data_IF_551732504029
#
_entry.id   IF_551732504029
#
_cell.length_a   1.000
_cell.length_b   1.000
_cell.length_c   1.000
_cell.angle_alpha   90.00
_cell.angle_beta   90.00
_cell.angle_gamma   90.00
#
_symmetry.space_group_name_H-M   'P 1'
#
loop_
_entity.id
_entity.type
_entity.pdbx_description
1 polymer ?
#
# COMPACT_ATOMS: atom_id res chain seq x y z
N UNK A 1 10.47 32.48 -12.66
CA UNK A 1 11.15 31.76 -11.50
C UNK A 1 10.81 32.28 -10.68
N UNK A 2 10.56 31.63 -9.11
CA UNK A 2 10.28 31.94 -7.89
C UNK A 2 11.30 32.39 -7.22
N UNK A 3 11.19 33.63 -6.15
CA UNK A 3 12.89 34.54 -5.53
C UNK A 3 13.66 32.98 -5.02
N UNK A 4 14.93 32.56 -4.69
CA UNK A 4 15.57 31.87 -4.21
C UNK A 4 15.78 32.11 -2.79
N UNK A 5 14.54 32.14 -1.94
CA UNK A 5 14.18 32.20 -0.72
C UNK A 5 12.77 31.58 -0.47
N UNK A 6 11.88 31.35 -0.79
CA UNK A 6 10.83 30.71 -0.65
C UNK A 6 10.66 29.31 -0.37
N UNK A 7 10.07 28.84 0.31
CA UNK A 7 10.36 26.97 0.63
C UNK A 7 9.29 26.80 -1.17
N UNK A 8 9.82 25.35 -1.70
CA UNK A 8 9.37 24.77 -2.67
C UNK A 8 7.48 24.28 -2.21
N UNK A 9 6.75 24.43 -2.82
CA UNK A 9 5.54 23.93 -2.73
C UNK A 9 5.12 22.55 -3.31
N UNK A 10 4.85 21.70 -2.18
CA UNK A 10 5.16 20.00 -2.75
C UNK A 10 3.10 19.66 -2.43
N UNK A 11 2.59 19.19 -3.28
CA UNK A 11 1.20 18.85 -3.07
C UNK A 11 1.00 17.62 -3.16
N UNK A 12 0.69 16.99 -2.47
CA UNK A 12 -0.20 15.45 -2.53
C UNK A 12 -1.72 15.55 -3.15
N UNK A 13 -2.03 14.50 -4.07
CA UNK A 13 -3.30 14.16 -4.04
C UNK A 13 -3.84 12.75 -4.43
N UNK A 14 -4.50 12.86 -3.43
CA UNK A 14 -4.97 11.43 -2.76
C UNK A 14 -6.67 10.69 -2.38
N UNK A 15 -6.98 9.99 -2.72
CA UNK A 15 -8.55 9.63 -2.74
C UNK A 15 -8.91 9.93 -1.24
N UNK A 16 -8.36 9.20 -0.07
CA UNK A 16 -8.39 9.03 0.97
C UNK A 16 -7.45 9.72 2.20
N UNK A 17 -7.68 9.88 3.42
CA UNK A 17 -6.98 10.51 4.62
C UNK A 17 -6.27 9.73 5.03
N UNK A 18 -7.23 8.50 5.19
CA UNK A 18 -6.74 7.18 6.08
C UNK A 18 -5.36 6.46 5.16
N UNK A 19 -5.44 6.39 3.94
CA UNK A 19 -5.04 5.93 3.30
C UNK A 19 -3.46 6.93 3.19
N UNK A 20 -3.52 8.08 3.26
CA UNK A 20 -2.44 9.26 3.08
C UNK A 20 -1.51 8.65 4.47
N UNK A 21 -1.97 8.66 5.79
CA UNK A 21 -1.57 8.81 6.95
C UNK A 21 -1.33 7.17 6.82
N UNK A 22 -1.34 6.02 6.63
CA UNK A 22 -1.08 5.17 6.84
C UNK A 22 0.39 4.80 5.64
N UNK A 23 0.29 5.59 4.81
CA UNK A 23 1.21 4.98 3.66
C UNK A 23 1.95 6.54 3.12
N UNK A 24 1.73 7.84 3.72
CA UNK A 24 2.57 8.23 2.89
C UNK A 24 3.18 9.54 4.01
N UNK A 25 2.19 9.71 5.17
CA UNK A 25 2.24 10.46 5.96
C UNK A 25 3.75 11.02 6.60
N UNK A 26 4.61 10.20 6.96
CA UNK A 26 6.23 9.96 7.15
C UNK A 26 6.84 10.87 6.45
N UNK A 27 6.95 10.32 4.59
CA UNK A 27 6.74 10.90 3.62
C UNK A 27 6.97 12.60 3.60
N UNK A 28 5.76 12.47 3.91
CA UNK A 28 5.07 13.97 3.77
C UNK A 28 5.39 15.25 5.01
N UNK A 29 5.87 14.48 6.08
CA UNK A 29 6.16 15.09 7.64
C UNK A 29 8.28 15.17 7.18
N UNK A 30 8.69 14.61 6.43
CA UNK A 30 9.95 14.28 6.27
C UNK A 30 10.20 15.51 5.21
N UNK A 31 9.14 15.58 4.41
CA UNK A 31 9.27 16.95 3.25
C UNK A 31 9.32 18.30 3.94
N UNK A 32 8.05 18.17 4.80
CA UNK A 32 8.44 19.74 5.59
C UNK A 32 9.35 20.03 6.53
N UNK A 33 9.75 19.00 6.96
CA UNK A 33 11.62 19.00 7.25
C UNK A 33 12.57 19.39 6.34
N UNK A 34 12.33 19.04 5.20
CA UNK A 34 12.95 19.14 4.54
C UNK A 34 13.10 20.73 3.86
N UNK A 35 12.10 21.63 4.47
CA UNK A 35 12.20 22.90 3.96
C UNK A 35 10.74 22.49 3.13
N UNK A 36 10.07 22.05 2.73
CA UNK A 36 8.75 22.23 1.66
C UNK A 36 7.84 23.01 2.31
N UNK A 37 7.08 23.53 1.64
CA UNK A 37 5.69 23.60 2.30
C UNK A 37 4.58 22.71 1.29
N UNK A 38 4.06 21.73 2.40
CA UNK A 38 3.17 20.46 2.32
C UNK A 38 1.57 21.22 2.47
N UNK A 39 1.30 20.47 0.99
CA UNK A 39 -0.21 20.62 1.20
C UNK A 39 -1.09 19.22 0.61
N UNK A 40 -2.09 18.66 1.27
CA UNK A 40 -2.74 17.47 0.89
C UNK A 40 -3.72 17.58 0.87
N UNK A 41 -4.28 17.32 -0.57
CA UNK A 41 -5.48 17.62 -1.24
C UNK A 41 -6.33 16.05 -0.94
N UNK A 42 -7.17 15.77 -0.59
CA UNK A 42 -7.64 14.33 -0.19
C UNK A 42 -9.29 14.53 0.31
N UNK A 43 -10.17 13.83 0.78
CA UNK A 43 -11.37 13.74 1.15
C UNK A 43 -10.69 13.45 2.98
N UNK A 44 -11.16 14.98 3.27
CA UNK A 44 -10.72 14.93 4.76
C UNK A 44 -11.79 14.43 5.68
N UNK A 45 -11.72 14.09 6.64
CA UNK A 45 -12.68 13.08 7.59
C UNK A 45 -12.05 13.93 8.96
N UNK A 46 -11.43 13.18 10.11
CA UNK A 46 -11.16 13.90 11.38
C UNK A 46 -9.55 13.84 11.51
N UNK A 47 -8.49 13.65 10.39
CA UNK A 47 -7.27 14.21 10.05
C UNK A 47 -7.06 15.30 9.87
N UNK A 48 -7.58 16.50 9.54
CA UNK A 48 -6.88 17.46 9.27
C UNK A 48 -6.56 18.11 10.61
N UNK A 49 -6.60 17.84 11.64
CA UNK A 49 -6.36 19.00 12.92
C UNK A 49 -4.44 18.02 13.37
N UNK A 50 -4.84 17.17 12.81
CA UNK A 50 -3.40 16.13 13.12
C UNK A 50 -2.76 16.35 11.79
N UNK A 51 -2.83 16.17 11.05
CA UNK A 51 -2.25 16.95 9.74
C UNK A 51 -1.42 18.31 10.00
N UNK A 52 -2.16 19.69 10.44
CA UNK A 52 -2.20 20.34 10.85
C UNK A 52 -0.88 20.57 12.08
N UNK A 53 -1.05 19.56 12.68
CA UNK A 53 -0.22 19.46 14.11
C UNK A 53 1.35 19.65 13.41
N UNK A 54 1.94 18.72 12.62
CA UNK A 54 2.83 18.20 11.71
C UNK A 54 3.05 19.45 10.98
N UNK A 55 2.58 20.36 10.32
CA UNK A 55 3.02 21.67 9.61
C UNK A 55 2.88 21.31 8.01
N UNK A 56 1.55 20.21 8.18
CA UNK A 56 0.67 20.06 7.05
C UNK A 56 -0.69 21.01 7.01
N UNK A 57 -1.01 21.34 5.42
CA UNK A 57 -2.28 22.28 4.67
C UNK A 57 -2.71 21.33 4.48
N UNK A 58 -3.91 21.17 3.90
CA UNK A 58 -5.14 20.23 3.55
C UNK A 58 -5.93 21.34 2.88
N UNK A 59 -6.39 20.27 2.07
CA UNK A 59 -7.37 21.23 0.91
C UNK A 59 -8.57 19.60 0.73
N UNK A 60 -10.04 19.71 1.35
CA UNK A 60 -10.51 18.88 0.84
C UNK A 60 -11.42 18.79 -0.32
N UNK A 61 -11.39 18.06 -0.87
CA UNK A 61 -11.39 17.24 -2.26
C UNK A 61 -12.59 16.07 -2.06
N UNK A 62 -14.06 15.76 -2.43
CA UNK A 62 -14.82 15.04 -2.43
C UNK A 62 -13.91 13.76 -3.96
N UNK A 63 -13.78 12.61 -3.52
CA UNK A 63 -13.47 11.45 -4.63
C UNK A 63 -14.83 10.87 -4.39
N UNK A 64 -14.72 10.43 -5.51
CA UNK A 64 -16.30 9.34 -5.96
C UNK A 64 -15.08 7.96 -5.72
N UNK A 65 -15.50 7.59 -5.12
CA UNK A 65 -14.79 5.67 -5.08
C UNK A 65 -15.40 4.75 -6.00
N UNK A 66 -16.31 4.83 -5.88
CA UNK A 66 -17.20 4.23 -6.71
C UNK A 66 -18.20 4.21 -8.26
N UNK A 67 -17.47 4.17 -9.04
CA UNK A 67 -18.07 4.41 -9.87
C UNK A 67 -17.12 5.76 -11.00
N UNK A 68 -17.52 5.42 -12.52
CA UNK A 68 -16.69 6.17 -14.07
C UNK A 68 -17.65 7.08 -14.22
N UNK A 69 -18.16 7.65 -13.93
CA UNK A 69 -19.80 8.49 -14.33
C UNK A 69 -18.61 9.99 -14.93
N UNK A 70 -18.90 10.18 -16.16
CA UNK A 70 -17.83 10.81 -16.89
C UNK A 70 -18.05 12.35 -16.09
N UNK A 71 -19.21 13.24 -15.92
CA UNK A 71 -19.70 14.04 -15.09
C UNK A 71 -19.03 14.30 -14.06
N UNK A 72 -18.81 13.46 -12.89
CA UNK A 72 -18.59 13.35 -11.52
C UNK A 72 -17.14 13.85 -11.69
N UNK A 73 -16.43 12.65 -12.84
CA UNK A 73 -15.01 12.74 -13.01
C UNK A 73 -14.42 14.24 -13.75
N UNK A 74 -15.16 14.90 -14.50
CA UNK A 74 -14.87 15.95 -15.11
C UNK A 74 -15.08 17.03 -13.90
N UNK A 75 -16.12 16.92 -13.04
CA UNK A 75 -16.19 17.70 -11.84
C UNK A 75 -14.88 18.04 -11.02
N UNK A 76 -14.82 16.97 -11.14
CA UNK A 76 -13.61 16.66 -10.08
C UNK A 76 -12.21 17.03 -10.42
N UNK A 77 -12.16 17.39 -11.82
CA UNK A 77 -10.98 17.46 -12.48
C UNK A 77 -11.23 19.19 -12.46
N UNK A 78 -12.30 19.61 -12.62
CA UNK A 78 -12.54 21.10 -12.46
C UNK A 78 -12.51 22.01 -11.07
N UNK A 79 -12.52 20.82 -10.16
CA UNK A 79 -12.00 21.38 -8.80
C UNK A 79 -10.73 21.36 -8.29
N UNK A 80 -10.16 20.18 -8.83
CA UNK A 80 -8.31 20.04 -8.58
C UNK A 80 -8.12 21.42 -9.40
N UNK A 81 -8.17 21.42 -10.97
CA UNK A 81 -7.67 22.43 -11.15
C UNK A 81 -7.77 24.24 -10.94
N UNK A 82 -9.08 24.04 -10.15
CA UNK A 82 -9.10 26.04 -9.17
C UNK A 82 -8.50 25.57 -7.98
N UNK A 83 -8.08 24.19 -7.16
CA UNK A 83 -7.81 24.59 -6.18
C UNK A 83 -5.67 24.56 -6.35
N UNK A 84 -5.78 23.69 -7.55
CA UNK A 84 -4.05 23.75 -8.16
C UNK A 84 -3.72 24.81 -8.63
N UNK A 85 -4.79 25.79 -9.50
CA UNK A 85 -4.31 27.21 -9.22
C UNK A 85 -4.25 28.20 -8.64
N UNK A 86 -5.12 28.02 -7.16
CA UNK A 86 -5.10 29.05 -6.31
C UNK A 86 -3.85 28.51 -5.60
N UNK A 87 -2.99 27.40 -5.24
CA UNK A 87 -2.56 26.71 -4.66
C UNK A 87 -0.68 27.41 -5.45
N UNK A 88 -1.22 27.38 -6.69
CA UNK A 88 0.37 27.47 -7.27
C UNK A 88 1.33 26.31 -7.07
N UNK A 89 1.61 24.74 -6.62
CA UNK A 89 2.40 24.26 -6.63
C UNK A 89 3.41 24.22 -7.55
N UNK A 90 4.67 23.63 -6.67
CA UNK A 90 6.09 23.40 -7.71
C UNK A 90 6.16 21.98 -7.87
N UNK A 91 5.20 20.91 -7.40
CA UNK A 91 5.25 19.75 -7.43
C UNK A 91 4.22 18.96 -7.34
N UNK A 92 3.27 18.44 -8.01
CA UNK A 92 2.48 17.70 -7.59
C UNK A 92 2.10 16.00 -7.13
N UNK A 93 2.24 15.52 -6.38
CA UNK A 93 2.55 14.10 -6.30
C UNK A 93 0.92 13.51 -6.49
N UNK A 94 0.57 12.42 -6.83
CA UNK A 94 -0.80 11.81 -7.30
C UNK A 94 -0.57 10.61 -7.25
N UNK A 95 -1.54 9.92 -5.94
CA UNK A 95 -1.30 8.76 -5.23
C UNK A 95 -2.40 7.89 -5.50
N UNK A 96 -2.44 6.62 -6.01
CA UNK A 96 -3.31 5.93 -6.44
C UNK A 96 -3.94 6.11 -8.21
N UNK A 97 -4.76 5.18 -8.83
CA UNK A 97 -4.74 5.85 -10.29
C UNK A 97 -5.98 6.76 -10.17
N UNK A 98 -7.12 6.98 -9.80
CA UNK A 98 -7.53 7.76 -10.44
C UNK A 98 -6.81 9.28 -10.13
N UNK A 99 -6.56 9.81 -8.56
CA UNK A 99 -5.35 10.69 -8.69
C UNK A 99 -4.43 10.98 -9.83
N UNK A 100 -3.72 9.85 -9.86
CA UNK A 100 -2.71 9.95 -11.50
C UNK A 100 -3.30 9.95 -12.60
N UNK A 101 -4.41 10.02 -12.80
CA UNK A 101 -5.52 10.36 -13.82
C UNK A 101 -6.22 11.96 -14.20
N UNK A 102 -6.78 12.30 -12.90
CA UNK A 102 -7.31 13.33 -12.83
C UNK A 102 -6.35 14.19 -12.24
N UNK A 103 -5.62 14.21 -11.49
CA UNK A 103 -4.89 15.25 -10.80
C UNK A 103 -3.75 15.74 -12.00
N UNK A 104 -3.22 14.58 -12.98
CA UNK A 104 -2.30 14.98 -13.64
C UNK A 104 -2.58 15.75 -14.88
N UNK A 105 -4.48 15.64 -15.45
CA UNK A 105 -5.10 16.09 -16.38
C UNK A 105 -5.33 17.95 -15.63
N UNK A 106 -5.33 18.09 -14.36
CA UNK A 106 -5.73 19.19 -13.55
C UNK A 106 -4.19 19.88 -13.39
N UNK A 107 -3.47 19.35 -13.21
CA UNK A 107 -2.21 20.26 -13.33
C UNK A 107 -1.67 20.65 -14.57
N UNK A 108 -2.21 19.30 -15.55
CA UNK A 108 -1.65 19.99 -16.97
C UNK A 108 -2.32 21.27 -17.61
N UNK A 109 -3.72 21.24 -17.09
CA UNK A 109 -4.45 22.55 -17.47
C UNK A 109 -3.83 23.72 -16.29
N UNK A 110 -3.49 23.66 -15.44
CA UNK A 110 -3.16 24.90 -15.18
C UNK A 110 -1.35 25.09 -15.49
N UNK A 111 -0.86 24.36 -15.89
CA UNK A 111 0.74 24.45 -16.39
C UNK A 111 1.72 24.11 -15.57
N UNK A 112 1.21 23.28 -14.71
CA UNK A 112 2.59 22.52 -13.45
C UNK A 112 3.14 21.77 -14.70
N UNK A 113 4.45 21.53 -14.24
CA UNK A 113 5.19 20.75 -15.56
C UNK A 113 5.84 19.47 -14.24
N UNK A 114 6.21 19.79 -12.99
CA UNK A 114 6.59 18.32 -12.17
C UNK A 114 5.65 18.09 -11.54
N UNK A 115 5.20 16.60 -12.40
CA UNK A 115 4.14 15.99 -11.53
C UNK A 115 4.76 14.58 -11.54
N UNK A 116 4.31 13.87 -9.97
CA UNK A 116 5.02 12.53 -9.74
C UNK A 116 3.97 11.66 -9.76
N UNK A 117 3.62 11.00 -10.42
CA UNK A 117 2.89 10.30 -10.22
C UNK A 117 3.17 8.49 -10.16
N UNK A 118 2.35 7.82 -8.48
CA UNK A 118 2.20 6.96 -7.89
C UNK A 118 1.29 6.19 -7.95
N UNK A 119 0.91 5.27 -9.01
CA UNK A 119 -0.16 4.55 -9.50
C UNK A 119 -0.18 3.00 -8.46
N UNK A 120 -0.26 3.34 -7.14
CA UNK A 120 -0.60 2.11 -6.06
C UNK A 120 -1.53 1.52 -6.54
N UNK A 121 -1.87 0.09 -6.54
CA UNK A 121 -2.43 -0.45 -7.07
C UNK A 121 -2.76 -0.61 -8.70
N UNK A 122 -1.83 -0.48 -9.58
CA UNK A 122 -2.44 -0.64 -11.31
C UNK A 122 -3.15 -1.80 -11.28
N UNK A 123 -3.21 -2.67 -10.86
CA UNK A 123 -3.29 -3.81 -10.99
C UNK A 123 -5.08 -4.36 -11.46
N UNK A 124 -5.60 -4.04 -10.51
CA UNK A 124 -7.12 -3.57 -10.33
C UNK A 124 -7.49 -3.49 -11.94
N UNK A 125 -7.68 -2.26 -12.62
CA UNK A 125 -7.65 -1.70 -14.12
C UNK A 125 -7.24 -3.10 -15.07
N UNK A 126 -6.36 -4.08 -14.77
CA UNK A 126 -5.58 -4.50 -16.26
C UNK A 126 -6.30 -5.64 -15.68
N UNK A 127 -6.58 -6.48 -14.50
CA UNK A 127 -6.94 -7.66 -14.57
C UNK A 127 -8.38 -7.58 -14.37
N UNK A 128 -9.13 -7.10 -13.92
CA UNK A 128 -10.33 -7.04 -13.35
C UNK A 128 -11.20 -7.93 -14.54
N UNK A 129 -12.14 -8.96 -14.26
CA UNK A 129 -12.59 -10.05 -15.63
C UNK A 129 -13.85 -9.02 -15.53
N UNK A 130 -14.38 -8.20 -15.03
CA UNK A 130 -16.03 -7.88 -14.68
C UNK A 130 -16.13 -6.82 -16.68
N UNK A 131 -17.32 -7.39 -17.07
CA UNK A 131 -17.92 -6.92 -18.42
C UNK A 131 -17.34 -5.12 -18.34
N UNK A 132 -18.10 -4.48 -17.51
CA UNK A 132 -17.52 -3.06 -17.35
C UNK A 132 -16.40 -2.32 -17.40
N UNK A 133 -15.42 -3.25 -16.33
CA UNK A 133 -13.93 -2.86 -16.61
C UNK A 133 -13.20 -3.34 -17.95
N UNK A 134 -13.91 -4.07 -18.48
CA UNK A 134 -13.40 -4.70 -19.99
C UNK A 134 -13.82 -4.00 -20.97
N UNK A 135 -14.64 -2.88 -21.27
CA UNK A 135 -15.36 -1.79 -21.92
C UNK A 135 -14.18 -0.39 -21.89
N UNK A 136 -13.95 -0.36 -20.70
CA UNK A 136 -13.09 0.93 -20.27
C UNK A 136 -11.91 0.66 -20.21
N UNK A 137 -11.45 -0.36 -20.34
CA UNK A 137 -10.10 -0.20 -19.84
C UNK A 137 -9.15 -0.07 -21.45
N UNK A 138 -9.23 0.16 -22.37
CA UNK A 138 -8.67 0.60 -23.97
C UNK A 138 -8.53 2.16 -23.58
N UNK A 139 -9.98 2.97 -23.07
CA UNK A 139 -10.00 4.78 -22.88
C UNK A 139 -9.19 4.70 -21.69
N UNK A 140 -8.86 4.08 -20.44
CA UNK A 140 -8.12 4.00 -19.48
C UNK A 140 -6.72 4.18 -19.30
N UNK A 141 -6.61 2.71 -20.41
CA UNK A 141 -4.70 2.68 -21.04
C UNK A 141 -4.62 3.85 -22.02
N UNK A 142 -5.52 4.45 -22.61
CA UNK A 142 -4.75 5.80 -23.25
C UNK A 142 -4.89 6.68 -22.50
N UNK A 143 -5.52 7.36 -21.41
CA UNK A 143 -5.11 8.51 -20.03
C UNK A 143 -3.69 7.78 -19.71
N UNK A 144 -3.94 6.61 -19.23
CA UNK A 144 -2.64 6.50 -18.36
C UNK A 144 -1.13 6.67 -19.45
N UNK A 145 -1.56 6.26 -20.32
CA UNK A 145 -0.15 6.37 -20.95
C UNK A 145 0.19 8.17 -21.66
N UNK A 146 -0.75 8.86 -21.51
CA UNK A 146 -0.90 10.19 -21.74
C UNK A 146 -0.53 11.23 -20.87
N UNK A 147 -0.97 10.53 -19.65
CA UNK A 147 -0.30 11.00 -18.43
C UNK A 147 0.93 10.45 -17.72
N UNK A 148 1.47 9.76 -17.83
CA UNK A 148 2.63 8.95 -17.86
C UNK A 148 3.88 9.55 -17.99
N UNK A 149 3.37 8.89 -19.65
CA UNK A 149 4.45 9.30 -20.85
C UNK A 149 5.12 10.19 -20.98
N UNK A 150 5.28 11.68 -20.79
CA UNK A 150 5.37 12.75 -20.59
C UNK A 150 6.59 12.88 -20.55
N UNK A 151 7.60 13.93 -21.05
CA UNK A 151 8.70 13.76 -20.64
C UNK A 151 9.19 14.41 -18.92
N UNK A 152 8.38 15.37 -18.85
CA UNK A 152 8.33 16.12 -17.58
C UNK A 152 7.59 15.13 -15.90
N UNK A 153 7.20 13.82 -16.44
CA UNK A 153 6.75 13.18 -15.15
C UNK A 153 7.64 12.29 -14.71
N UNK A 154 7.61 11.63 -13.50
CA UNK A 154 8.26 11.08 -13.09
C UNK A 154 7.17 9.86 -12.35
N UNK A 155 7.30 8.54 -11.96
CA UNK A 155 6.18 7.45 -12.01
C UNK A 155 6.80 6.87 -10.84
N UNK A 156 6.64 6.78 -9.70
CA UNK A 156 6.51 5.63 -8.41
C UNK A 156 6.32 4.40 -8.98
N UNK A 157 6.67 3.24 -8.79
CA UNK A 157 6.44 2.41 -8.76
C UNK A 157 6.91 1.25 -7.12
N UNK A 158 6.26 0.31 -7.32
CA UNK A 158 6.83 -0.51 -5.70
C UNK A 158 6.89 -1.92 -6.16
N UNK A 159 6.99 -2.49 -7.00
CA UNK A 159 7.73 -3.60 -7.31
C UNK A 159 8.07 -3.86 -8.77
N UNK A 160 8.72 -4.79 -8.85
CA UNK A 160 9.60 -4.73 -10.22
C UNK A 160 8.26 -5.80 -11.37
N UNK A 161 7.59 -6.08 -11.40
CA UNK A 161 6.50 -6.56 -12.36
C UNK A 161 5.68 -5.48 -13.15
N UNK A 162 5.22 -4.80 -11.77
CA UNK A 162 4.38 -3.56 -12.33
C UNK A 162 5.57 -2.39 -12.77
N UNK A 163 6.61 -2.67 -12.56
CA UNK A 163 8.17 -1.62 -13.35
C UNK A 163 7.83 -2.01 -14.96
N UNK A 164 8.50 -3.55 -15.24
CA UNK A 164 8.51 -3.87 -16.38
C UNK A 164 6.97 -4.30 -17.14
N UNK A 165 5.88 -4.41 -16.71
CA UNK A 165 4.63 -4.14 -17.25
C UNK A 165 4.42 -2.50 -18.15
N UNK A 166 5.13 -1.19 -16.88
CA UNK A 166 4.39 -0.52 -17.67
C UNK A 166 5.54 0.35 -18.58
N UNK A 167 6.60 -0.29 -18.48
CA UNK A 167 7.79 -0.03 -20.08
C UNK A 167 7.58 -0.66 -20.74
N UNK A 168 7.20 -2.05 -20.76
CA UNK A 168 7.01 -3.60 -22.23
C UNK A 168 5.70 -2.75 -22.50
N UNK A 169 4.59 -2.25 -21.73
CA UNK A 169 3.35 -1.67 -22.13
C UNK A 169 3.45 -0.36 -22.93
N UNK A 170 4.72 0.30 -22.67
CA UNK A 170 5.01 1.46 -23.10
C UNK A 170 3.96 3.01 -22.90
N UNK A 171 3.73 2.24 -21.41
CA UNK A 171 2.81 3.75 -20.60
C UNK A 171 4.06 4.62 -19.96
N UNK A 172 5.49 4.25 -19.31
CA UNK A 172 6.26 5.18 -19.13
C UNK A 172 7.36 4.57 -19.54
N UNK A 173 8.38 5.70 -20.03
CA UNK A 173 9.77 5.37 -20.56
C UNK A 173 10.91 4.86 -19.00
N UNK A 174 11.41 4.17 -19.22
CA UNK A 174 12.67 3.34 -18.08
C UNK A 174 13.10 4.23 -17.04
N UNK A 175 13.62 5.38 -17.38
CA UNK A 175 14.26 6.52 -17.18
C UNK A 175 13.29 7.46 -16.03
N UNK A 176 11.93 7.34 -16.69
CA UNK A 176 10.97 7.99 -15.85
C UNK A 176 10.44 7.25 -14.52
N UNK A 177 10.79 6.29 -14.15
CA UNK A 177 10.55 5.39 -13.31
C UNK A 177 11.45 5.07 -12.39
N UNK A 178 11.09 5.23 -11.25
CA UNK A 178 11.58 5.17 -9.92
C UNK A 178 10.66 3.77 -8.91
N UNK A 179 11.78 2.86 -8.87
CA UNK A 179 11.46 1.71 -7.69
C UNK A 179 11.53 1.89 -6.72
N UNK A 180 10.79 2.26 -5.67
CA UNK A 180 10.63 2.58 -4.69
C UNK A 180 9.71 1.55 -3.60
N UNK A 181 10.27 0.75 -2.97
CA UNK A 181 10.08 -0.27 -2.24
C UNK A 181 8.81 -0.30 -1.25
N UNK A 182 7.62 0.42 -1.46
CA UNK A 182 6.06 0.25 -0.08
C UNK A 182 6.52 1.39 0.26
N UNK A 183 5.68 1.56 1.07
CA UNK A 183 5.32 2.73 2.45
C UNK A 183 6.38 3.22 2.98
N UNK A 184 7.24 2.20 3.10
CA UNK A 184 8.59 2.22 4.08
C UNK A 184 8.02 1.86 5.69
N UNK A 185 8.77 1.22 6.56
CA UNK A 185 7.94 0.88 7.70
C UNK A 185 9.18 1.95 9.06
N UNK A 186 8.86 2.20 10.23
CA UNK A 186 9.41 2.41 11.23
C UNK A 186 10.36 1.36 11.98
N UNK A 187 11.63 0.96 11.90
CA UNK A 187 12.00 0.05 11.92
C UNK A 187 12.65 0.32 13.52
N UNK A 188 12.30 1.34 14.04
CA UNK A 188 12.60 1.68 15.48
C UNK A 188 11.05 1.36 16.33
N UNK A 189 10.11 1.84 16.05
CA UNK A 189 8.82 1.67 16.42
C UNK A 189 8.47 -0.55 16.25
N UNK A 190 8.58 -0.89 14.88
CA UNK A 190 8.43 -2.38 14.70
C UNK A 190 9.85 -3.16 14.61
N UNK A 191 10.34 -2.97 16.01
CA UNK A 191 11.81 -3.38 16.42
C UNK A 191 11.36 -4.84 16.65
N UNK A 192 12.95 -5.61 16.42
CA UNK A 192 13.06 -6.83 16.46
C UNK A 192 12.57 -7.17 17.73
N UNK A 193 12.00 -8.67 17.89
CA UNK A 193 11.24 -8.86 18.76
C UNK A 193 11.94 -10.32 19.02
N UNK A 194 12.26 -11.39 19.64
CA UNK A 194 12.58 -13.00 20.04
C UNK A 194 11.03 -13.18 19.90
N UNK A 195 11.06 -14.47 19.09
CA UNK A 195 9.97 -14.91 19.41
C UNK A 195 9.45 -15.07 20.53
N UNK A 196 7.68 -14.95 21.06
CA UNK A 196 7.23 -15.43 21.96
C UNK A 196 7.16 -16.31 22.81
N UNK A 197 6.78 -16.88 23.76
CA UNK A 197 6.27 -18.31 24.32
C UNK A 197 5.05 -18.43 23.54
N UNK A 198 5.02 -19.92 23.41
CA UNK A 198 4.05 -20.77 22.97
C UNK A 198 2.71 -20.89 23.97
N UNK A 199 1.37 -20.79 23.15
CA UNK A 199 1.04 -21.49 21.65
C UNK A 199 1.44 -20.60 20.78
N UNK A 200 1.75 -21.16 19.62
CA UNK A 200 1.94 -20.64 18.44
C UNK A 200 0.66 -19.94 17.91
N UNK A 201 1.24 -18.63 17.44
CA UNK A 201 0.22 -17.59 16.79
C UNK A 201 0.67 -17.02 15.28
N UNK A 202 -0.63 -17.29 14.50
CA UNK A 202 -0.64 -16.64 13.26
C UNK A 202 -1.41 -15.53 13.53
N UNK A 203 -0.86 -14.84 12.64
CA UNK A 203 -1.45 -13.25 12.70
C UNK A 203 -1.60 -13.28 11.17
N UNK A 204 -2.65 -12.55 10.54
CA UNK A 204 -3.07 -11.86 9.35
C UNK A 204 -3.87 -10.26 10.06
N UNK A 205 -2.62 -9.24 9.22
CA UNK A 205 -2.98 -7.93 9.50
C UNK A 205 -3.63 -7.21 8.02
N UNK A 206 -4.67 -7.15 7.89
CA UNK A 206 -5.27 -6.31 6.34
C UNK A 206 -6.85 -5.87 6.95
N UNK A 207 -7.21 -4.99 5.90
CA UNK A 207 -8.64 -5.21 5.56
C UNK A 207 -9.66 -6.18 5.28
N UNK A 208 -11.08 -6.34 6.05
CA UNK A 208 -11.71 -7.69 5.46
C UNK A 208 -12.02 -7.83 4.31
N UNK A 209 -11.15 -7.52 3.23
CA UNK A 209 -11.40 -8.07 1.68
C UNK A 209 -11.33 -9.26 1.25
N UNK A 210 -12.29 -9.73 0.38
CA UNK A 210 -12.13 -11.15 -0.09
C UNK A 210 -10.84 -11.21 -1.23
N UNK A 211 -10.36 -10.32 -1.40
CA UNK A 211 -9.41 -10.36 -2.48
C UNK A 211 -7.84 -9.98 -1.52
N UNK A 212 -8.11 -10.00 -0.09
CA UNK A 212 -7.38 -9.82 0.53
C UNK A 212 -6.90 -11.76 1.30
N UNK A 213 -7.91 -12.35 0.68
CA UNK A 213 -7.74 -14.08 1.55
C UNK A 213 -8.15 -14.47 2.60
N UNK A 214 -8.91 -13.59 2.91
CA UNK A 214 -9.84 -14.08 4.44
C UNK A 214 -10.45 -15.69 4.00
N UNK A 215 -11.01 -15.36 3.19
CA UNK A 215 -11.95 -17.07 3.37
C UNK A 215 -10.64 -18.01 3.07
N UNK A 216 -9.43 -17.74 2.75
CA UNK A 216 -8.37 -18.96 2.59
C UNK A 216 -7.91 -19.16 3.89
N UNK A 217 -7.50 -17.64 4.65
CA UNK A 217 -6.98 -17.72 5.84
C UNK A 217 -7.95 -18.69 7.22
N UNK A 218 -9.11 -18.33 7.04
CA UNK A 218 -9.93 -19.04 7.75
C UNK A 218 -10.45 -20.82 7.44
N UNK A 219 -10.10 -21.12 6.32
CA UNK A 219 -10.05 -22.15 5.80
C UNK A 219 -8.74 -22.62 6.16
N UNK A 220 -7.85 -22.33 6.28
CA UNK A 220 -6.06 -22.68 6.65
C UNK A 220 -6.34 -23.22 8.19
N UNK A 221 -7.40 -21.89 8.68
CA UNK A 221 -6.85 -22.14 10.22
C UNK A 221 -7.76 -23.47 10.62
N UNK A 222 -8.83 -23.72 10.36
CA UNK A 222 -9.66 -24.96 10.64
C UNK A 222 -9.24 -26.05 9.70
N UNK A 223 -8.09 -26.04 9.15
CA UNK A 223 -6.99 -27.88 8.45
C UNK A 223 -6.29 -27.55 9.29
N UNK A 224 -5.44 -26.36 9.71
CA UNK A 224 -4.54 -26.57 10.55
C UNK A 224 -4.72 -27.12 11.90
N UNK A 225 -6.23 -26.27 12.65
CA UNK A 225 -6.24 -26.40 14.24
C UNK A 225 -6.92 -27.90 14.32
N UNK A 226 -7.66 -28.50 13.29
CA UNK A 226 -8.03 -30.14 13.14
C UNK A 226 -6.62 -30.88 13.52
N UNK A 227 -5.89 -30.18 13.28
CA UNK A 227 -4.26 -31.22 13.81
C UNK A 227 -3.43 -30.89 15.16
N UNK A 228 -3.52 -29.50 15.10
CA UNK A 228 -3.26 -28.96 16.24
C UNK A 228 -4.25 -27.93 17.22
N UNK A 229 -5.36 -27.88 17.53
CA UNK A 229 -6.01 -27.45 18.25
C UNK A 229 -5.05 -26.29 19.17
N UNK A 230 -3.43 -26.47 19.51
CA UNK A 230 -2.82 -25.41 20.33
C UNK A 230 -2.64 -23.87 19.51
N UNK A 231 -2.52 -24.18 18.34
CA UNK A 231 -2.24 -22.93 16.90
C UNK A 231 -3.38 -22.02 17.17
N UNK A 232 -3.03 -20.46 17.46
CA UNK A 232 -3.94 -19.81 17.52
C UNK A 232 -3.96 -19.27 15.96
N UNK A 233 -4.79 -18.58 15.55
CA UNK A 233 -5.00 -17.77 14.26
C UNK A 233 -5.84 -16.85 15.18
N UNK A 234 -5.16 -15.10 14.16
CA UNK A 234 -5.17 -13.71 14.54
C UNK A 234 -5.60 -13.08 13.86
N UNK A 235 -6.51 -12.48 13.46
CA UNK A 235 -7.37 -11.81 12.11
C UNK A 235 -7.25 -10.25 12.68
N UNK A 236 -6.72 -9.46 11.77
CA UNK A 236 -6.81 -8.37 12.36
C UNK A 236 -7.38 -7.24 11.48
N UNK A 237 -8.28 -6.26 11.86
CA UNK A 237 -8.61 -5.49 10.72
C UNK A 237 -10.00 -5.22 10.80
N UNK A 238 -10.46 -4.20 9.47
CA UNK A 238 -12.06 -4.29 9.42
C UNK A 238 -12.85 -4.18 8.34
N UNK A 239 -14.02 -3.48 7.89
CA UNK A 239 -14.21 -3.61 6.99
C UNK A 239 -14.24 -2.41 6.07
N UNK A 240 -14.28 -2.32 4.87
CA UNK A 240 -14.13 -0.86 3.97
C UNK A 240 -15.24 -1.09 3.13
N UNK A 241 -16.78 -0.31 3.50
CA UNK A 241 -17.88 0.23 3.21
C UNK A 241 -17.77 0.95 2.01
N UNK A 242 -16.46 1.20 1.01
CA UNK A 242 -16.40 1.85 -0.10
C UNK A 242 -15.72 0.75 -1.29
N UNK A 243 -15.46 -0.62 -0.41
CA UNK A 243 -15.07 -1.58 -1.44
C UNK A 243 -16.07 -2.38 -1.90
N UNK A 244 -16.10 -2.78 -3.21
CA UNK A 244 -16.98 -4.23 -3.23
C UNK A 244 -16.68 -5.49 -2.96
N UNK A 245 -15.11 -5.47 -2.86
CA UNK A 245 -14.97 -7.05 -2.15
C UNK A 245 -14.98 -7.07 -0.56
N UNK A 246 -15.57 -6.37 0.01
CA UNK A 246 -15.62 -5.68 1.24
C UNK A 246 -16.40 -7.10 1.87
N UNK A 247 -15.90 -7.83 2.77
CA UNK A 247 -17.45 -9.18 3.90
C UNK A 247 -18.25 -8.49 3.79
N UNK A 248 -19.64 -9.18 3.82
CA UNK A 248 -20.63 -8.45 3.92
C UNK A 248 -21.01 -8.66 5.40
N UNK A 249 -22.50 -8.32 6.09
CA UNK A 249 -22.57 -8.49 7.42
C UNK A 249 -22.65 -9.89 8.06
N UNK A 250 -22.98 -11.00 6.93
CA UNK A 250 -23.78 -12.41 7.68
C UNK A 250 -22.01 -12.86 7.13
N UNK A 251 -20.98 -12.31 6.63
CA UNK A 251 -19.25 -13.26 6.58
C UNK A 251 -18.99 -12.72 8.26
N UNK A 252 -19.22 -11.47 8.18
CA UNK A 252 -18.86 -10.97 9.50
C UNK A 252 -19.34 -11.46 11.42
N UNK A 253 -20.49 -12.09 10.85
CA UNK A 253 -21.38 -12.63 11.30
C UNK A 253 -20.74 -14.38 11.96
N UNK A 254 -20.54 -14.95 11.09
CA UNK A 254 -19.99 -15.84 10.81
C UNK A 254 -18.35 -15.72 11.65
N UNK A 255 -17.42 -14.51 11.14
CA UNK A 255 -15.76 -14.57 11.67
C UNK A 255 -16.02 -14.32 13.30
N UNK A 256 -16.93 -13.62 13.75
CA UNK A 256 -17.77 -13.48 14.87
C UNK A 256 -17.59 -14.59 15.96
N UNK A 257 -17.99 -15.48 15.07
CA UNK A 257 -18.34 -17.01 16.03
C UNK A 257 -17.84 -17.76 15.78
N UNK A 258 -16.09 -17.58 14.88
CA UNK A 258 -15.50 -18.78 14.81
C UNK A 258 -14.30 -19.02 15.96
N UNK A 259 -14.64 -20.22 15.66
CA UNK A 259 -13.68 -20.90 16.72
C UNK A 259 -12.27 -21.25 16.52
N UNK A 260 -12.04 -21.12 15.38
CA UNK A 260 -10.90 -21.46 14.44
C UNK A 260 -9.98 -19.80 14.62
N UNK A 261 -10.10 -19.00 14.02
CA UNK A 261 -10.22 -17.66 14.29
C UNK A 261 -10.76 -16.83 14.97
N UNK A 262 -9.69 -15.97 15.84
CA UNK A 262 -9.90 -14.85 16.50
C UNK A 262 -10.03 -13.20 15.85
N UNK A 263 -11.13 -12.88 15.57
CA UNK A 263 -11.23 -11.39 15.28
C UNK A 263 -10.94 -10.35 15.86
N UNK A 264 -9.95 -9.61 16.25
CA UNK A 264 -9.36 -8.48 16.73
C UNK A 264 -9.99 -6.88 17.11
N UNK A 265 -11.21 -6.96 15.46
CA UNK A 265 -11.32 -5.59 14.92
C UNK A 265 -10.08 -4.88 14.24
N UNK A 266 -10.17 -3.60 14.35
CA UNK A 266 -9.30 -2.64 13.57
C UNK A 266 -8.70 -2.17 14.85
N UNK A 267 -7.16 -2.26 15.12
CA UNK A 267 -6.01 -2.21 16.10
C UNK A 267 -4.93 -0.86 15.73
N UNK A 268 -4.61 0.20 16.31
CA UNK A 268 -3.49 0.59 16.25
C UNK A 268 -2.64 0.05 17.16
N UNK A 269 -1.83 -0.80 17.62
CA UNK A 269 -0.96 -1.61 18.29
C UNK A 269 -0.23 -2.75 17.33
N UNK A 270 -0.40 -2.74 16.33
CA UNK A 270 -0.01 -3.36 15.49
C UNK A 270 1.43 -4.00 15.37
N UNK A 271 2.45 -3.29 15.77
CA UNK A 271 3.41 -3.74 16.11
C UNK A 271 4.15 -4.55 17.43
N UNK A 272 3.12 -4.40 18.43
CA UNK A 272 2.89 -5.07 19.86
C UNK A 272 2.60 -6.50 19.23
N UNK A 273 1.23 -6.48 18.48
CA UNK A 273 0.28 -7.91 17.90
C UNK A 273 1.42 -8.79 17.06
N UNK A 274 2.00 -8.10 16.55
CA UNK A 274 3.19 -8.90 15.17
C UNK A 274 4.05 -9.00 16.66
N UNK A 275 4.71 -8.25 17.22
CA UNK A 275 5.74 -9.21 18.45
C UNK A 275 4.88 -10.18 19.12
N UNK A 276 4.05 -10.02 19.99
CA UNK A 276 3.66 -11.51 20.49
C UNK A 276 2.82 -12.49 19.37
N UNK A 277 3.27 -12.24 18.38
CA UNK A 277 2.80 -13.60 16.88
C UNK A 277 4.01 -14.34 16.73
N UNK A 278 3.71 -15.63 15.98
CA UNK A 278 4.74 -15.77 15.27
C UNK A 278 5.50 -16.03 13.98
N UNK A 279 3.69 -15.93 13.38
CA UNK A 279 4.03 -16.40 12.00
C UNK A 279 3.22 -15.35 11.42
N UNK A 280 3.26 -14.23 10.26
CA UNK A 280 2.53 -13.43 9.61
C UNK A 280 1.76 -14.20 8.67
N UNK A 281 1.04 -14.02 8.00
CA UNK A 281 -0.19 -14.59 6.76
C UNK A 281 -0.40 -13.36 6.17
N UNK A 282 -0.52 -13.33 4.55
CA UNK A 282 -1.26 -12.91 3.95
C UNK A 282 -1.63 -13.52 2.87
N UNK A 283 -2.52 -14.24 2.53
CA UNK A 283 -3.10 -14.72 1.29
C UNK A 283 -3.80 -13.93 0.21
N UNK A 284 -3.25 -12.89 -0.16
CA UNK A 284 -3.88 -11.67 -0.67
C UNK A 284 -3.86 -12.34 -2.22
N UNK A 285 -5.07 -12.10 -3.20
CA UNK A 285 -4.93 -12.20 -4.66
C UNK A 285 -4.06 -11.22 -5.43
N UNK A 286 -3.83 -10.12 -4.80
CA UNK A 286 -3.05 -8.97 -5.80
C UNK A 286 -2.22 -8.06 -4.03
N UNK A 287 -1.34 -7.50 -4.49
CA UNK A 287 -0.78 -6.46 -3.76
C UNK A 287 0.30 -5.78 -4.61
N UNK A 288 0.64 -4.82 -4.52
CA UNK A 288 1.25 -3.52 -4.70
C UNK A 288 3.05 -3.61 -3.96
N UNK A 289 2.94 -3.23 -2.76
CA UNK A 289 4.29 -3.59 -1.80
C UNK A 289 3.17 -3.77 -0.25
N UNK A 290 2.53 -4.86 0.31
CA UNK A 290 2.05 -4.71 1.25
C UNK A 290 2.16 -4.47 2.82
N UNK A 291 2.05 -3.54 3.12
CA UNK A 291 2.65 -2.67 4.45
C UNK A 291 2.79 -3.95 5.36
N UNK A 292 1.97 -4.09 5.83
CA UNK A 292 1.43 -5.34 6.88
C UNK A 292 2.75 -6.75 6.69
N UNK A 293 3.23 -6.82 5.53
CA UNK A 293 4.16 -7.94 5.26
C UNK A 293 6.07 -6.92 5.90
N UNK A 294 5.95 -5.70 5.51
CA UNK A 294 6.91 -4.92 5.83
C UNK A 294 7.20 -4.66 7.19
N UNK A 295 5.87 -4.56 7.79
CA UNK A 295 5.97 -4.45 9.25
C UNK A 295 6.14 -5.50 9.57
N UNK A 296 5.93 -6.44 9.53
CA UNK A 296 5.98 -8.04 9.87
C UNK A 296 7.69 -8.45 9.89
N UNK A 297 8.16 -8.25 8.85
CA UNK A 297 9.15 -8.54 8.65
C UNK A 297 10.32 -8.11 9.70
N UNK A 298 9.99 -6.41 9.69
CA UNK A 298 10.55 -5.30 10.72
C UNK A 298 10.67 -6.19 12.19
N UNK A 299 9.71 -6.90 12.62
CA UNK A 299 9.64 -7.34 13.45
C UNK A 299 10.31 -8.75 13.77
N UNK A 300 10.71 -8.92 12.75
CA UNK A 300 11.68 -10.33 12.45
C UNK A 300 10.44 -11.97 12.48
N UNK A 301 9.42 -11.50 11.69
CA UNK A 301 8.30 -12.79 11.80
C UNK A 301 8.72 -13.54 10.65
N UNK A 302 8.49 -14.96 10.22
CA UNK A 302 8.53 -15.81 9.16
C UNK A 302 7.13 -15.43 8.43
N UNK A 303 6.60 -15.63 7.13
CA UNK A 303 6.23 -15.05 6.59
C UNK A 303 5.46 -15.90 5.52
N UNK A 304 4.40 -16.06 5.64
CA UNK A 304 3.75 -16.89 4.42
C UNK A 304 2.37 -16.17 3.85
N UNK A 305 2.33 -16.10 2.89
CA UNK A 305 1.45 -15.62 1.85
C UNK A 305 1.88 -16.00 0.14
N UNK A 306 0.71 -15.30 -0.66
CA UNK A 306 0.42 -15.48 -1.98
C UNK A 306 1.60 -15.61 -2.86
N UNK A 307 1.70 -16.29 -4.17
CA UNK A 307 2.98 -15.84 -4.66
C UNK A 307 2.32 -14.77 -6.26
N UNK A 308 2.52 -13.50 -5.62
CA UNK A 308 1.88 -12.26 -6.47
C UNK A 308 3.04 -11.03 -6.30
N UNK A 309 2.68 -10.25 -7.37
CA UNK A 309 4.08 -9.08 -7.55
C UNK A 309 4.24 -8.95 -6.38
N UNK A 310 3.93 -8.17 -5.47
CA UNK A 310 4.21 -7.40 -4.35
C UNK A 310 4.52 -8.13 -3.05
N UNK A 311 4.02 -9.00 -3.04
CA UNK A 311 4.48 -10.25 -2.10
C UNK A 311 5.79 -10.97 -2.42
N UNK A 312 6.13 -11.01 -3.75
CA UNK A 312 7.62 -11.85 -4.02
C UNK A 312 8.62 -10.20 -3.84
N UNK A 313 8.48 -9.14 -3.70
CA UNK A 313 8.50 -8.03 -3.56
C UNK A 313 9.05 -7.97 -1.84
N UNK A 314 8.63 -8.79 -0.86
CA UNK A 314 9.02 -8.70 0.47
C UNK A 314 9.95 -9.64 0.76
N UNK A 315 10.09 -10.97 0.28
CA UNK A 315 10.63 -11.85 0.53
C UNK A 315 10.99 -12.96 -0.46
N UNK A 316 11.83 -13.88 -0.24
CA UNK A 316 12.00 -15.12 -1.22
C UNK A 316 11.91 -16.03 -0.25
N UNK A 317 11.10 -16.90 -1.30
CA UNK A 317 10.85 -18.04 -0.95
C UNK A 317 11.57 -19.44 -0.51
N UNK A 318 11.31 -19.79 0.64
CA UNK A 318 12.17 -20.32 1.82
C UNK A 318 13.22 -20.17 2.47
N UNK A 319 13.76 -18.81 1.77
CA UNK A 319 14.49 -18.09 2.39
C UNK A 319 14.34 -17.35 3.75
N UNK A 320 13.17 -16.23 3.87
CA UNK A 320 12.87 -15.71 4.60
C UNK A 320 11.33 -15.63 4.43
N UNK A 321 10.54 -16.63 3.95
CA UNK A 321 9.06 -16.84 4.02
C UNK A 321 8.94 -18.08 3.06
N UNK A 322 7.71 -18.18 3.19
CA UNK A 322 6.98 -19.61 2.60
C UNK A 322 6.19 -18.68 0.92
N UNK A 323 6.23 -18.91 0.01
CA UNK A 323 5.18 -18.60 -1.57
C UNK A 323 4.16 -19.91 -1.36
N UNK A 324 2.82 -19.38 -1.32
CA UNK A 324 1.70 -20.60 -2.07
C UNK A 324 1.18 -20.04 -3.09
N UNK A 325 0.19 -20.66 -3.86
CA UNK A 325 -0.64 -20.08 -4.87
C UNK A 325 -1.83 -19.72 -4.61
N UNK A 326 -2.14 -18.67 -5.15
CA UNK A 326 -3.37 -17.99 -4.45
C UNK A 326 -4.45 -18.51 -4.57
N UNK A 327 -5.45 -18.38 -3.48
CA UNK A 327 -6.84 -19.15 -3.80
C UNK A 327 -7.14 -20.76 -3.44
N UNK A 328 -5.70 -21.32 -2.80
CA UNK A 328 -5.64 -22.27 -2.21
C UNK A 328 -4.83 -22.58 -0.71
N UNK A 329 -6.50 -22.39 0.05
CA UNK A 329 -6.26 -22.71 1.59
C UNK A 329 -5.50 -24.03 1.53
N UNK A 330 -5.37 -25.41 1.11
CA UNK A 330 -4.39 -26.23 1.57
C UNK A 330 -2.93 -26.10 1.37
N UNK A 331 -2.74 -25.54 0.53
CA UNK A 331 -1.50 -25.18 -0.03
C UNK A 331 -0.71 -24.06 1.36
N UNK A 332 -1.69 -23.07 1.62
CA UNK A 332 -1.75 -22.57 2.64
C UNK A 332 -1.22 -22.81 4.04
N UNK A 333 -2.72 -24.04 4.45
CA UNK A 333 -2.22 -24.66 5.99
C UNK A 333 -1.09 -25.55 5.65
N UNK A 334 -0.36 -26.09 4.77
CA UNK A 334 0.38 -26.83 4.92
C UNK A 334 1.83 -26.02 5.03
N UNK A 335 1.68 -24.87 4.72
CA UNK A 335 2.78 -24.19 4.83
C UNK A 335 3.23 -23.32 6.30
N UNK A 336 1.67 -22.99 6.39
CA UNK A 336 1.52 -22.95 7.96
C UNK A 336 2.27 -23.88 8.96
N UNK A 337 1.47 -24.42 8.73
CA UNK A 337 2.21 -26.32 9.39
C UNK A 337 3.63 -26.52 9.40
N UNK A 338 4.18 -26.15 7.85
CA UNK A 338 5.90 -26.59 8.10
C UNK A 338 6.23 -25.61 9.27
N UNK A 339 6.05 -24.41 9.27
CA UNK A 339 6.60 -23.07 10.04
C UNK A 339 5.78 -23.64 11.54
N UNK A 340 5.01 -23.58 11.68
CA UNK A 340 4.36 -24.53 12.88
C UNK A 340 5.57 -25.37 13.82
N UNK A 341 5.72 -26.60 13.11
CA UNK A 341 6.42 -27.53 13.33
C UNK A 341 8.00 -27.64 13.56
N UNK A 342 8.16 -26.21 12.88
CA UNK A 342 10.27 -25.94 12.89
C UNK A 342 10.44 -24.86 13.69
N UNK A 343 10.73 -24.19 14.74
CA UNK A 343 11.05 -23.19 15.66
C UNK A 343 12.69 -22.95 15.12
N UNK A 344 13.40 -23.38 14.53
CA UNK A 344 14.48 -23.15 13.69
C UNK A 344 14.26 -22.55 12.65
N UNK A 345 13.33 -22.76 12.01
CA UNK A 345 12.85 -22.31 10.33
C UNK A 345 11.93 -20.47 10.54
N UNK A 346 11.75 -21.31 11.47
CA UNK A 346 11.07 -19.82 11.93
C UNK A 346 11.77 -18.56 12.55
N UNK A 347 12.70 -18.86 13.47
CA UNK A 347 14.08 -17.98 14.01
C UNK A 347 15.07 -17.63 12.49
N UNK A 348 15.14 -18.30 11.88
CA UNK A 348 16.39 -18.08 10.33
C UNK A 348 15.36 -17.52 9.88
N UNK A 349 13.80 -16.95 9.40
CA UNK A 349 13.37 -16.49 8.36
C UNK A 349 13.08 -15.44 8.90
N UNK A 350 13.08 -15.19 10.05
CA UNK A 350 12.86 -13.93 11.28
C UNK A 350 13.65 -13.27 11.13
N UNK A 351 15.00 -13.73 11.32
CA UNK A 351 16.46 -12.78 11.27
C UNK A 351 16.41 -12.25 9.88
N UNK A 352 16.08 -12.99 9.27
CA UNK A 352 16.49 -12.77 7.64
C UNK A 352 16.05 -11.59 6.87
N UNK A 353 14.37 -11.72 7.58
CA UNK A 353 13.26 -10.56 7.38
C UNK A 353 13.57 -9.15 7.89
N UNK A 354 14.22 -9.57 9.24
CA UNK A 354 14.86 -8.44 10.18
C UNK A 354 16.00 -7.46 8.95
N UNK A 355 16.68 -8.13 9.12
CA UNK A 355 17.61 -8.02 7.97
C UNK A 355 17.56 -7.22 6.47
N UNK A 356 16.40 -7.69 6.50
CA UNK A 356 15.74 -7.00 4.51
C UNK A 356 15.31 -5.75 5.24
N UNK A 357 14.27 -6.02 5.99
CA UNK A 357 13.53 -4.67 6.61
C UNK A 357 14.79 -3.27 6.78
N UNK A 358 15.37 -3.82 7.80
CA UNK A 358 16.78 -2.39 7.51
C UNK A 358 17.01 -2.34 6.21
N UNK A 359 17.67 -2.47 5.27
CA UNK A 359 18.32 -2.31 4.42
C UNK A 359 17.47 -2.16 2.99
N UNK A 360 16.09 -2.39 3.18
CA UNK A 360 15.23 -2.16 2.32
C UNK A 360 13.76 -1.17 2.34
N UNK A 361 13.34 -1.43 3.48
CA UNK A 361 12.61 -1.27 3.44
C UNK A 361 12.09 0.29 4.60
N UNK A 362 13.20 0.46 5.46
CA UNK A 362 13.34 1.58 6.55
C UNK A 362 12.84 2.85 6.03
N UNK A 363 12.19 3.88 7.14
CA UNK A 363 11.52 4.84 6.25
C UNK A 363 12.51 6.01 5.84
N UNK A 364 13.80 5.76 6.15
CA UNK A 364 14.66 6.99 6.09
C UNK A 364 15.05 6.36 4.30
N UNK A 365 15.29 4.99 4.07
CA UNK A 365 15.63 4.72 2.62
C UNK A 365 14.15 4.98 1.64
N UNK A 366 13.12 5.06 1.97
CA UNK A 366 12.27 5.06 1.41
C UNK A 366 12.18 6.80 0.88
N UNK A 367 11.77 7.69 2.14
CA UNK A 367 11.98 9.10 2.43
C UNK A 367 13.09 9.84 1.60
N UNK A 368 14.39 8.98 1.65
CA UNK A 368 15.29 9.70 0.55
C UNK A 368 14.96 9.47 -0.50
N UNK A 369 14.71 7.95 -0.94
CA UNK A 369 14.75 8.03 -2.64
C UNK A 369 13.32 8.74 -3.40
N UNK A 370 12.19 8.51 -2.34
CA UNK A 370 11.37 9.86 -2.40
C UNK A 370 11.81 10.99 -2.67
N UNK A 371 12.08 11.90 -1.81
CA UNK A 371 13.25 13.03 -2.29
C UNK A 371 14.04 13.42 -3.49
N UNK A 372 15.01 12.06 -3.92
CA UNK A 372 15.68 12.18 -5.09
C UNK A 372 14.51 11.95 -6.34
N UNK A 373 13.25 11.51 -5.85
CA UNK A 373 12.24 11.63 -7.94
C UNK A 373 11.78 13.46 -7.50
N UNK A 374 12.08 13.99 -6.21
CA UNK A 374 11.46 15.80 -6.11
C UNK A 374 12.66 16.16 -6.79
N UNK A 375 14.03 16.04 -6.29
CA UNK A 375 15.27 16.59 -6.99
C UNK A 375 15.50 16.69 -8.22
N UNK A 376 15.51 15.50 -8.94
CA UNK A 376 15.47 15.45 -10.26
C UNK A 376 14.71 15.92 -10.96
N UNK A 377 13.86 16.93 -10.81
CA UNK A 377 13.10 18.41 -11.45
C UNK A 377 14.09 19.65 -11.08
N UNK A 378 14.78 19.83 -10.46
CA UNK A 378 15.97 20.36 -11.01
C UNK A 378 17.34 20.47 -10.90
N UNK A 379 17.49 19.41 -11.03
CA UNK A 379 19.16 18.83 -11.11
C UNK A 379 19.58 18.16 -12.78
N UNK A 380 18.29 19.47 -13.57
CA UNK A 380 18.90 18.85 -14.98
C UNK A 380 19.56 19.85 -16.00
#
# INVERSE_FOLDING_TARGET
MKDAGQPRHLVYVITEDWFFKSHFFDRAIAAVSAGYKVTVVTRCRDVASEFKSHGLLTENIEFSRRGLNPITELATILRLRSTLKKIKPDIVHNIALKPVVLGSLAAQFVGIRNIVNAPVGMGYVFTSRESKARVLRPVVKVLIRYVLGRKNRRVIIENRDDFENLVSGGFANRESIALIKGAGVDVRNFDYRPEPAEPVKVIMVSRLLRDKGVHEFIDAAKTVRSKNSQVQFLLVGDTDDGNPTSMNSDEIANLANSKDVTWLGARTDIAKLLAESHIACLPSYREGLPKSLIEAASVGRPIVATDVPGCREVFTHMVNGLLVQPRDAQALAAAIEKLVGDPNLRKSMGEENRRKAEAEYANEIIIGQTHRVYDSFYNL
#
